data_IF_851674899827
#
_entry.id   IF_851674899827
#
_cell.length_a   1.000
_cell.length_b   1.000
_cell.length_c   1.000
_cell.angle_alpha   90.00
_cell.angle_beta   90.00
_cell.angle_gamma   90.00
#
_symmetry.space_group_name_H-M   'P 1'
#
loop_
_entity.id
_entity.type
_entity.pdbx_description
1 polymer ?
#
# COMPACT_ATOMS: atom_id res chain seq x y z
N UNK A 1 62.65 28.14 -28.46
CA UNK A 1 61.32 29.42 -27.90
C UNK A 1 60.62 28.32 -27.45
N UNK A 2 60.51 28.57 -25.71
CA UNK A 2 59.14 27.79 -24.97
C UNK A 2 58.33 28.56 -24.77
N UNK A 3 57.25 27.85 -25.54
CA UNK A 3 55.62 28.05 -24.96
C UNK A 3 55.59 28.78 -22.71
N UNK A 4 55.14 29.47 -23.01
CA UNK A 4 54.85 29.74 -20.82
C UNK A 4 53.15 29.07 -20.71
N UNK A 5 53.13 28.42 -20.05
CA UNK A 5 51.96 27.49 -19.65
C UNK A 5 51.82 28.72 -18.19
N UNK A 6 49.99 29.75 -18.92
CA UNK A 6 49.99 30.23 -17.63
C UNK A 6 48.62 29.41 -16.73
N UNK A 7 49.12 29.33 -15.62
CA UNK A 7 48.49 28.51 -14.48
C UNK A 7 46.82 29.65 -14.41
N UNK A 8 45.61 29.16 -14.52
CA UNK A 8 44.48 29.98 -13.97
C UNK A 8 44.11 29.01 -12.74
N UNK A 9 44.39 30.01 -11.46
CA UNK A 9 43.80 29.33 -10.27
C UNK A 9 42.63 29.98 -10.02
N UNK A 10 42.00 28.79 -10.12
CA UNK A 10 40.71 28.40 -9.31
C UNK A 10 39.97 29.36 -8.06
N UNK A 11 39.66 30.30 -7.67
CA UNK A 11 38.85 30.98 -6.27
C UNK A 11 37.95 29.97 -6.05
N UNK A 12 37.78 29.33 -5.43
CA UNK A 12 36.54 28.55 -4.78
C UNK A 12 36.46 29.63 -3.33
N UNK A 13 35.19 30.55 -3.71
CA UNK A 13 34.52 31.17 -2.98
C UNK A 13 33.74 30.40 -2.19
N UNK A 14 33.82 29.92 -1.16
CA UNK A 14 33.11 29.48 0.01
C UNK A 14 32.08 30.02 0.27
N UNK A 15 30.32 29.73 -0.30
CA UNK A 15 29.11 30.24 0.20
C UNK A 15 29.18 29.69 1.56
N UNK A 16 28.99 30.64 2.48
CA UNK A 16 28.63 30.08 4.11
C UNK A 16 27.65 30.54 4.54
N UNK A 17 26.42 29.33 3.88
CA UNK A 17 25.17 29.64 4.35
C UNK A 17 24.67 29.87 5.81
N UNK A 18 24.88 30.71 6.29
CA UNK A 18 24.84 31.08 8.03
C UNK A 18 22.80 30.93 7.66
N UNK A 19 22.44 29.79 7.89
CA UNK A 19 21.25 29.62 8.38
C UNK A 19 20.71 30.46 9.59
N UNK A 20 19.55 30.92 8.95
CA UNK A 20 18.87 32.42 10.12
C UNK A 20 18.08 30.97 11.14
N UNK A 21 18.26 31.29 12.24
CA UNK A 21 17.40 31.00 12.90
C UNK A 21 15.69 31.01 12.87
N UNK A 22 15.63 29.77 12.73
CA UNK A 22 13.71 29.77 12.41
C UNK A 22 12.91 30.12 13.09
N UNK A 23 12.30 30.97 13.17
CA UNK A 23 11.41 31.54 13.91
C UNK A 23 10.83 30.44 14.43
N UNK A 24 10.15 30.52 16.00
CA UNK A 24 9.64 29.27 16.58
C UNK A 24 7.96 29.41 15.92
N UNK A 25 7.62 28.38 14.89
CA UNK A 25 6.35 28.33 14.47
C UNK A 25 5.08 29.48 15.11
N UNK A 26 4.82 30.18 14.65
CA UNK A 26 3.61 30.96 15.24
C UNK A 26 2.36 29.85 15.58
N UNK A 27 1.69 29.45 17.01
CA UNK A 27 1.05 28.60 16.67
C UNK A 27 -0.34 29.22 16.56
N UNK A 28 -0.42 29.02 15.31
CA UNK A 28 -1.87 29.60 14.57
C UNK A 28 -3.05 29.33 15.97
N UNK A 29 -3.40 30.09 16.04
CA UNK A 29 -4.95 30.40 17.03
C UNK A 29 -6.03 29.28 16.47
N UNK A 30 -6.42 28.54 17.16
CA UNK A 30 -6.92 27.35 16.71
C UNK A 30 -8.36 28.01 15.84
N UNK A 31 -8.52 27.26 14.44
CA UNK A 31 -9.79 27.53 13.55
C UNK A 31 -10.67 27.42 14.39
N UNK A 32 -11.62 27.94 14.13
CA UNK A 32 -13.19 27.89 14.60
C UNK A 32 -13.21 26.44 13.72
N UNK A 33 -13.97 25.57 14.69
CA UNK A 33 -14.62 24.00 14.09
C UNK A 33 -15.86 24.41 12.99
N UNK A 34 -15.49 23.99 11.70
CA UNK A 34 -16.62 23.80 10.71
C UNK A 34 -17.35 24.06 11.40
N UNK A 35 -18.82 24.62 10.57
CA UNK A 35 -20.03 24.65 10.83
C UNK A 35 -20.50 23.27 10.93
N UNK A 36 -21.63 22.73 12.06
CA UNK A 36 -21.95 21.70 12.36
C UNK A 36 -21.05 20.89 13.37
N UNK A 37 -20.06 21.34 13.47
CA UNK A 37 -19.08 20.10 14.22
C UNK A 37 -19.68 20.61 15.61
N UNK A 38 -19.28 19.92 16.40
CA UNK A 38 -19.29 20.54 18.31
C UNK A 38 -18.04 19.76 19.16
N UNK A 39 -17.31 20.76 19.71
CA UNK A 39 -16.22 19.70 20.37
C UNK A 39 -16.61 19.68 21.86
N UNK A 40 -16.12 18.63 22.66
CA UNK A 40 -15.92 18.59 24.12
C UNK A 40 -14.43 18.34 24.36
N UNK A 41 -13.95 18.52 25.34
CA UNK A 41 -12.93 18.08 26.31
C UNK A 41 -12.90 17.27 27.02
N UNK A 42 -12.33 16.12 26.92
CA UNK A 42 -12.52 15.01 27.87
C UNK A 42 -10.95 15.02 28.92
N UNK A 43 -11.58 14.32 29.80
CA UNK A 43 -10.55 14.39 30.94
C UNK A 43 -8.78 13.82 30.94
N UNK A 44 -9.07 13.01 29.92
CA UNK A 44 -6.97 12.87 29.08
C UNK A 44 -6.75 13.83 28.98
N UNK A 45 -7.39 15.20 28.68
CA UNK A 45 -6.88 16.77 27.65
C UNK A 45 -7.17 16.81 26.26
N UNK A 46 -7.42 15.45 25.66
CA UNK A 46 -8.03 15.99 24.33
C UNK A 46 -9.16 16.26 24.44
N UNK A 47 -9.62 16.15 22.84
CA UNK A 47 -11.19 16.63 22.50
C UNK A 47 -11.92 15.31 22.02
N UNK A 48 -13.25 15.27 22.17
CA UNK A 48 -14.06 14.68 21.35
C UNK A 48 -15.07 15.66 20.66
N UNK A 49 -15.22 15.56 18.80
CA UNK A 49 -15.56 16.57 17.86
C UNK A 49 -16.47 15.50 17.55
N UNK A 50 -17.57 15.80 16.95
CA UNK A 50 -18.89 15.27 16.22
C UNK A 50 -19.04 16.23 15.42
N UNK A 51 -18.78 15.89 14.12
CA UNK A 51 -19.59 16.75 12.52
C UNK A 51 -20.79 16.34 11.86
N UNK A 52 -21.92 16.10 12.86
CA UNK A 52 -22.89 15.67 12.03
C UNK A 52 -23.38 16.02 10.54
N UNK A 53 -22.57 17.35 9.57
CA UNK A 53 -23.21 17.85 8.60
C UNK A 53 -21.70 17.33 7.84
N UNK A 54 -20.90 16.73 8.14
CA UNK A 54 -19.69 16.26 7.28
C UNK A 54 -18.68 17.24 7.59
N UNK A 55 -17.78 16.98 6.64
CA UNK A 55 -16.71 18.58 6.66
C UNK A 55 -16.04 18.75 4.99
N UNK A 56 -16.88 20.07 4.81
CA UNK A 56 -16.38 20.59 3.53
C UNK A 56 -15.19 21.12 3.10
N UNK A 57 -15.58 21.18 1.67
CA UNK A 57 -13.73 21.67 1.02
C UNK A 57 -13.59 22.52 1.10
N UNK A 58 -12.29 22.76 1.43
CA UNK A 58 -11.16 23.98 1.99
C UNK A 58 -11.14 23.72 3.23
N UNK A 59 -11.76 23.19 4.28
CA UNK A 59 -12.03 23.33 5.54
C UNK A 59 -11.07 22.10 6.15
N UNK A 60 -10.55 22.39 7.59
CA UNK A 60 -9.44 21.69 7.85
C UNK A 60 -10.17 21.90 9.72
N UNK A 61 -10.52 20.16 10.09
CA UNK A 61 -10.71 19.90 11.56
C UNK A 61 -9.11 19.22 11.68
N UNK A 62 -9.19 19.65 12.91
CA UNK A 62 -7.56 19.94 13.70
C UNK A 62 -8.23 19.34 15.58
N UNK A 63 -7.82 18.08 15.52
CA UNK A 63 -7.56 17.40 16.97
C UNK A 63 -6.44 18.14 17.97
N UNK A 64 -5.95 17.67 18.67
CA UNK A 64 -4.92 18.57 19.63
C UNK A 64 -3.52 17.40 19.73
N UNK A 65 -2.77 17.58 20.42
CA UNK A 65 -1.66 17.25 20.66
C UNK A 65 -1.82 15.76 21.75
N UNK A 66 -3.08 15.34 21.91
CA UNK A 66 -3.31 14.42 23.14
C UNK A 66 -4.43 13.35 22.32
N UNK A 67 -4.81 12.33 23.13
CA UNK A 67 -5.90 11.45 22.29
C UNK A 67 -7.02 11.74 22.09
N UNK A 68 -7.23 11.84 21.15
CA UNK A 68 -8.83 12.68 20.76
C UNK A 68 -9.47 11.43 19.99
N UNK A 69 -11.62 12.13 20.01
CA UNK A 69 -12.03 11.35 19.16
C UNK A 69 -12.79 11.99 18.66
N UNK A 70 -12.85 11.82 16.66
CA UNK A 70 -13.32 12.25 15.71
C UNK A 70 -14.09 12.12 14.82
N UNK A 71 -15.42 12.38 15.08
CA UNK A 71 -16.42 11.92 14.04
C UNK A 71 -17.13 12.50 13.27
N UNK A 72 -16.92 11.97 11.67
CA UNK A 72 -17.45 13.22 11.07
C UNK A 72 -18.50 11.71 10.15
N UNK A 73 -19.76 12.63 10.77
CA UNK A 73 -20.72 11.67 10.35
C UNK A 73 -21.55 12.24 9.42
N UNK A 74 -22.25 11.27 8.17
CA UNK A 74 -22.88 11.66 7.07
C UNK A 74 -24.87 11.75 7.45
N UNK A 75 -25.22 13.29 7.26
CA UNK A 75 -26.81 13.37 7.19
C UNK A 75 -27.30 12.87 6.23
N UNK A 76 -27.58 12.99 5.27
CA UNK A 76 -28.06 12.43 3.85
C UNK A 76 -27.26 12.45 2.60
N UNK A 77 -27.47 11.40 1.40
CA UNK A 77 -26.33 11.41 0.11
C UNK A 77 -25.59 12.56 -0.37
N UNK A 78 -26.23 14.00 0.03
CA UNK A 78 -25.71 14.61 -0.65
C UNK A 78 -24.35 15.41 0.50
N UNK A 79 -24.75 15.82 1.84
CA UNK A 79 -23.90 16.83 2.67
C UNK A 79 -23.45 15.84 3.99
N UNK A 80 -22.93 14.57 4.02
CA UNK A 80 -22.51 14.28 5.42
C UNK A 80 -21.45 13.63 5.06
N UNK A 81 -20.30 13.85 4.53
CA UNK A 81 -19.27 13.22 4.05
C UNK A 81 -18.36 13.94 4.20
N UNK A 82 -16.86 13.57 4.81
CA UNK A 82 -15.35 14.51 4.38
C UNK A 82 -15.15 14.80 3.05
N UNK A 83 -15.04 15.95 2.55
CA UNK A 83 -14.38 16.35 1.79
C UNK A 83 -13.51 17.49 1.86
N UNK A 84 -12.94 17.93 3.08
CA UNK A 84 -12.17 18.71 3.76
C UNK A 84 -10.66 17.75 4.33
N UNK A 85 -10.44 18.26 5.82
CA UNK A 85 -9.30 17.42 5.92
C UNK A 85 -9.46 17.21 7.69
N UNK A 86 -9.05 16.20 8.30
CA UNK A 86 -9.26 15.79 9.46
C UNK A 86 -7.67 15.40 10.01
N UNK A 87 -7.05 15.93 10.84
CA UNK A 87 -6.13 15.79 11.80
C UNK A 87 -6.79 15.79 13.00
N UNK A 88 -5.72 14.30 13.57
CA UNK A 88 -5.28 14.02 15.08
C UNK A 88 -4.64 14.82 15.41
N UNK A 89 -3.18 15.04 14.81
CA UNK A 89 -1.98 15.58 15.02
C UNK A 89 -1.60 15.10 16.05
N UNK A 90 -1.70 14.89 16.93
CA UNK A 90 -0.95 13.73 18.12
C UNK A 90 -1.52 13.07 19.43
N UNK A 91 -0.86 11.73 19.86
CA UNK A 91 -1.34 11.78 20.56
C UNK A 91 -2.45 10.22 19.81
N UNK A 92 -2.78 9.47 20.42
CA UNK A 92 -3.44 8.07 20.16
C UNK A 92 -4.72 7.99 19.90
N UNK A 93 -5.29 8.57 18.46
CA UNK A 93 -6.50 9.15 18.30
C UNK A 93 -7.41 8.07 17.81
N UNK A 94 -8.93 8.53 17.45
CA UNK A 94 -9.68 7.52 17.39
C UNK A 94 -10.93 8.52 16.11
N UNK A 95 -10.39 8.23 14.75
CA UNK A 95 -11.16 8.75 14.09
C UNK A 95 -12.06 8.21 12.89
N UNK A 96 -13.41 8.30 13.36
CA UNK A 96 -14.10 7.67 12.47
C UNK A 96 -15.16 8.62 11.42
N UNK A 97 -15.03 7.86 10.17
CA UNK A 97 -15.53 9.07 9.25
C UNK A 97 -16.75 7.70 8.62
N UNK A 98 -17.92 8.51 8.51
CA UNK A 98 -19.33 7.57 7.76
C UNK A 98 -18.84 7.65 6.25
N UNK A 99 -17.95 8.78 5.27
CA UNK A 99 -17.84 8.63 3.73
C UNK A 99 -16.86 9.74 3.63
N UNK A 100 -15.81 8.74 2.90
CA UNK A 100 -14.97 10.19 2.05
C UNK A 100 -15.21 10.44 0.95
N UNK A 101 -15.31 11.22 0.18
CA UNK A 101 -16.16 11.16 -0.98
C UNK A 101 -15.08 12.90 -1.24
N UNK A 102 -14.56 12.36 -3.19
CA UNK A 102 -13.78 13.54 -3.66
C UNK A 102 -14.91 14.78 -4.29
N UNK A 103 -14.53 15.81 -4.38
CA UNK A 103 -15.25 16.70 -5.03
C UNK A 103 -15.96 16.74 -6.36
N UNK A 104 -16.95 16.18 -6.55
CA UNK A 104 -18.11 15.80 -7.71
C UNK A 104 -17.66 17.41 -9.02
N UNK A 105 -16.58 18.15 -8.61
CA UNK A 105 -16.77 19.02 -9.60
C UNK A 105 -15.28 19.62 -10.54
N UNK A 106 -15.14 19.00 -11.63
CA UNK A 106 -14.04 19.12 -12.38
C UNK A 106 -12.87 19.17 -11.76
N UNK A 107 -12.11 19.74 -10.93
CA UNK A 107 -11.12 18.95 -9.65
C UNK A 107 -11.55 18.64 -8.45
N UNK A 108 -11.29 17.17 -8.85
CA UNK A 108 -11.39 16.48 -7.59
C UNK A 108 -10.26 16.58 -6.38
N UNK A 109 -10.54 17.28 -5.48
CA UNK A 109 -10.13 17.22 -3.97
C UNK A 109 -10.25 16.47 -2.95
N UNK A 110 -9.23 15.34 -3.38
CA UNK A 110 -10.17 14.35 -1.82
C UNK A 110 -10.24 14.80 -0.36
N UNK A 111 -11.34 13.85 0.26
CA UNK A 111 -11.51 14.62 1.24
C UNK A 111 -9.51 13.64 1.91
N UNK A 112 -9.09 14.29 3.21
CA UNK A 112 -8.07 13.88 3.74
C UNK A 112 -8.11 13.21 5.47
N UNK A 113 -7.89 12.33 5.62
CA UNK A 113 -7.81 12.41 7.09
C UNK A 113 -6.09 11.49 7.19
N UNK A 114 -5.60 12.20 8.63
CA UNK A 114 -4.47 12.54 8.98
C UNK A 114 -4.17 12.08 10.57
N UNK A 115 -4.00 10.81 10.71
CA UNK A 115 -3.84 10.62 12.04
C UNK A 115 -2.57 11.60 12.78
N UNK A 116 -1.29 11.44 12.59
CA UNK A 116 -0.20 12.24 12.74
C UNK A 116 0.55 11.63 13.44
N UNK A 117 0.77 12.07 14.80
CA UNK A 117 2.06 10.99 15.53
C UNK A 117 1.08 10.18 16.82
N UNK A 118 1.40 8.94 17.14
CA UNK A 118 0.63 8.25 18.10
C UNK A 118 -0.02 6.92 17.14
N UNK A 119 -0.42 6.13 18.39
CA UNK A 119 -0.85 4.99 18.00
C UNK A 119 -2.80 5.13 17.32
N UNK A 120 -2.99 5.31 15.55
CA UNK A 120 -4.30 6.30 15.76
C UNK A 120 -5.04 5.02 14.89
N UNK A 121 -6.59 4.71 15.49
CA UNK A 121 -7.41 3.95 15.24
C UNK A 121 -8.24 4.92 14.04
N UNK A 122 -8.36 4.43 12.59
CA UNK A 122 -8.70 5.20 11.51
C UNK A 122 -10.10 3.80 10.85
N UNK A 123 -11.00 4.52 10.99
CA UNK A 123 -12.10 3.97 10.42
C UNK A 123 -12.87 4.78 9.47
N UNK A 124 -13.29 3.93 8.53
CA UNK A 124 -14.11 4.80 7.34
C UNK A 124 -15.44 3.50 7.03
N UNK A 125 -16.47 4.05 7.33
CA UNK A 125 -17.65 2.91 7.75
C UNK A 125 -18.37 2.29 6.37
N UNK A 126 -18.08 3.70 5.50
CA UNK A 126 -18.93 3.16 4.20
C UNK A 126 -20.09 2.61 4.03
N UNK A 127 -21.08 3.60 5.07
CA UNK A 127 -22.43 2.84 5.24
C UNK A 127 -23.57 2.13 3.88
N UNK A 128 -22.98 2.52 2.75
CA UNK A 128 -23.66 2.75 1.30
C UNK A 128 -23.45 1.44 0.22
N UNK A 129 -22.28 0.92 0.87
CA UNK A 129 -21.16 0.57 -0.33
C UNK A 129 -20.73 1.36 -1.72
N UNK A 130 -20.88 2.96 -1.30
CA UNK A 130 -19.83 4.20 -2.52
C UNK A 130 -18.43 4.10 -1.90
N UNK A 131 -17.52 3.86 -3.05
CA UNK A 131 -16.25 3.60 -2.47
C UNK A 131 -15.76 4.85 -1.91
N UNK A 132 -14.68 4.68 -0.85
CA UNK A 132 -13.65 5.77 -0.44
C UNK A 132 -12.62 6.28 -1.96
N UNK A 133 -12.72 7.67 -1.29
CA UNK A 133 -12.05 8.63 -2.68
C UNK A 133 -11.27 9.49 -1.87
N UNK A 134 -10.01 9.09 -1.66
CA UNK A 134 -9.33 10.02 -0.34
C UNK A 134 -7.88 9.72 0.00
N UNK A 135 -7.73 10.34 0.76
CA UNK A 135 -6.22 10.26 1.39
C UNK A 135 -6.45 9.71 2.55
N UNK A 136 -5.86 8.83 3.50
CA UNK A 136 -5.98 8.41 4.37
C UNK A 136 -4.38 7.96 4.98
N UNK A 137 -3.57 8.43 6.02
CA UNK A 137 -2.74 8.94 6.21
C UNK A 137 -2.76 8.01 7.79
N UNK A 138 -2.09 6.79 8.16
CA UNK A 138 -1.91 6.78 9.69
C UNK A 138 -1.06 7.77 10.09
N UNK A 139 0.06 7.78 10.11
CA UNK A 139 1.42 8.91 10.41
C UNK A 139 1.96 7.96 10.67
N UNK A 140 2.55 8.24 12.48
CA UNK A 140 3.57 7.85 12.87
C UNK A 140 3.41 7.17 14.38
N UNK A 141 3.21 5.84 14.21
CA UNK A 141 3.00 5.40 15.64
C UNK A 141 2.41 3.71 14.98
N UNK A 142 2.13 2.89 15.79
CA UNK A 142 1.29 1.62 15.40
C UNK A 142 0.18 2.18 14.70
N UNK A 143 -0.63 2.06 13.83
CA UNK A 143 -1.77 2.68 13.17
C UNK A 143 -2.75 1.56 13.16
N UNK A 144 -4.30 2.02 12.91
CA UNK A 144 -5.12 0.50 12.69
C UNK A 144 -5.88 1.48 11.28
N UNK A 145 -5.80 0.91 10.12
CA UNK A 145 -7.24 1.70 9.70
C UNK A 145 -7.87 0.38 8.61
N UNK A 146 -9.04 0.88 8.91
CA UNK A 146 -10.08 0.12 8.30
C UNK A 146 -10.83 0.78 7.31
N UNK A 147 -11.19 0.20 6.14
CA UNK A 147 -12.13 0.65 4.88
C UNK A 147 -12.56 -0.07 4.64
N UNK A 148 -13.98 0.58 3.58
CA UNK A 148 -14.79 -0.78 2.83
C UNK A 148 -14.05 -0.20 1.70
N UNK A 149 -14.90 -0.25 0.03
CA UNK A 149 -14.39 -0.23 -1.06
C UNK A 149 -13.26 0.84 -1.19
N UNK A 150 -12.71 0.93 -2.20
CA UNK A 150 -11.42 1.84 -2.09
C UNK A 150 -11.56 1.89 -3.60
N UNK A 151 -11.56 2.94 -4.25
CA UNK A 151 -11.58 3.36 -5.72
C UNK A 151 -11.22 4.43 -6.09
N UNK A 152 -10.24 4.84 -7.53
CA UNK A 152 -9.94 5.80 -8.28
C UNK A 152 -9.26 7.40 -7.01
N UNK A 153 -8.37 7.76 -7.26
CA UNK A 153 -7.68 8.37 -6.52
C UNK A 153 -7.59 8.42 -5.24
N UNK A 154 -7.96 7.50 -4.57
CA UNK A 154 -6.99 7.09 -2.80
C UNK A 154 -6.38 7.29 -3.05
N UNK A 155 -5.60 7.25 -1.78
CA UNK A 155 -4.46 6.46 -1.61
C UNK A 155 -4.67 6.67 0.32
N UNK A 156 -3.38 5.06 0.43
CA UNK A 156 -3.88 4.79 1.62
C UNK A 156 -2.51 4.71 2.45
N UNK A 157 -2.13 4.96 3.21
CA UNK A 157 -0.17 5.14 3.92
C UNK A 157 -0.71 4.90 5.46
N UNK A 158 -0.19 3.63 5.51
CA UNK A 158 0.03 3.78 7.34
C UNK A 158 1.25 4.22 7.79
N UNK A 159 2.03 4.57 6.74
CA UNK A 159 3.57 5.52 7.83
C UNK A 159 4.66 5.04 8.56
N UNK A 160 4.82 5.54 9.27
CA UNK A 160 5.74 4.85 10.18
C UNK A 160 5.36 4.25 11.37
N UNK A 161 6.18 2.96 11.78
CA UNK A 161 5.36 2.38 13.03
C UNK A 161 4.59 0.89 12.06
N UNK A 162 4.57 0.13 13.15
CA UNK A 162 3.90 -1.31 12.88
C UNK A 162 2.74 -1.32 12.98
N UNK A 163 1.84 -1.13 11.27
CA UNK A 163 0.80 -0.91 11.13
C UNK A 163 -0.15 -1.92 10.48
N UNK A 164 -1.35 -1.61 11.19
CA UNK A 164 -2.76 -2.89 10.25
C UNK A 164 -3.91 -2.09 9.56
N UNK A 165 -3.66 -2.32 8.18
CA UNK A 165 -4.50 -1.95 6.98
C UNK A 165 -5.13 -3.10 6.68
N UNK A 166 -6.88 -3.34 6.97
CA UNK A 166 -7.93 -3.72 6.47
C UNK A 166 -8.96 -3.11 5.52
N UNK A 167 -8.75 -3.67 4.17
CA UNK A 167 -10.21 -2.69 3.27
C UNK A 167 -10.59 -3.70 2.53
N UNK A 168 -11.80 -4.08 1.83
CA UNK A 168 -12.62 -4.24 1.21
C UNK A 168 -11.87 -5.09 -0.18
N UNK A 169 -12.88 -4.14 -1.35
CA UNK A 169 -12.29 -3.91 -2.88
C UNK A 169 -11.14 -3.09 -2.80
N UNK A 170 -9.78 -2.77 -3.55
CA UNK A 170 -9.26 -1.76 -3.98
C UNK A 170 -9.03 -1.88 -5.19
N UNK A 171 -9.58 -0.67 -5.60
CA UNK A 171 -9.29 -0.36 -7.49
C UNK A 171 -8.99 0.84 -7.92
N UNK A 172 -7.73 0.55 -8.83
CA UNK A 172 -7.13 1.72 -9.25
C UNK A 172 -6.24 2.62 -8.13
N UNK A 173 -5.73 2.16 -6.84
CA UNK A 173 -5.29 3.44 -6.43
C UNK A 173 -3.75 2.61 -5.32
N UNK A 174 -3.21 2.94 -4.88
CA UNK A 174 -2.14 2.28 -3.95
C UNK A 174 -2.93 2.27 -2.63
N UNK A 175 -1.87 1.44 -2.10
CA UNK A 175 -1.91 1.03 -0.71
C UNK A 175 -0.63 0.81 0.07
N UNK A 176 -0.03 1.73 1.31
CA UNK A 176 1.16 1.15 1.56
C UNK A 176 1.06 0.67 3.06
N UNK A 177 1.71 -0.09 3.50
CA UNK A 177 2.57 -0.56 4.85
C UNK A 177 3.02 0.86 5.08
N UNK A 178 4.62 1.34 4.79
CA UNK A 178 5.15 2.32 5.27
C UNK A 178 6.88 1.80 5.81
N UNK A 179 7.26 2.33 6.58
CA UNK A 179 8.48 1.59 7.33
C UNK A 179 8.18 0.85 8.50
N UNK A 180 8.33 0.22 8.68
CA UNK A 180 7.66 -0.98 10.07
C UNK A 180 7.29 -2.20 9.54
N UNK A 181 6.96 -3.34 10.56
CA UNK A 181 6.96 -4.73 10.36
C UNK A 181 5.17 -4.16 9.89
N UNK A 182 4.39 -4.39 9.03
CA UNK A 182 3.20 -4.18 8.54
C UNK A 182 2.37 -5.29 8.34
N UNK A 183 0.74 -4.73 8.58
CA UNK A 183 0.19 -5.70 8.18
C UNK A 183 -1.21 -5.35 7.35
N UNK A 184 -1.23 -6.01 6.03
CA UNK A 184 -1.85 -5.57 5.30
C UNK A 184 -2.95 -6.71 4.77
N UNK A 185 -4.53 -6.43 4.45
CA UNK A 185 -5.15 -7.22 4.43
C UNK A 185 -6.23 -6.79 3.29
N UNK A 186 -6.75 -7.27 1.87
CA UNK A 186 -7.67 -6.77 1.23
C UNK A 186 -8.80 -7.80 0.70
N UNK A 187 -9.07 -7.52 0.71
CA UNK A 187 -10.39 -8.65 -0.36
C UNK A 187 -10.23 -8.96 -1.35
N UNK A 188 -9.75 -7.89 -1.84
CA UNK A 188 -8.88 -7.68 -3.62
C UNK A 188 -8.14 -6.56 -3.84
N UNK A 189 -7.50 -6.48 -4.95
CA UNK A 189 -6.67 -5.60 -5.35
C UNK A 189 -6.70 -5.62 -7.10
N UNK A 190 -7.13 -4.71 -7.95
CA UNK A 190 -7.31 -4.87 -8.98
C UNK A 190 -6.57 -3.18 -9.62
N UNK A 191 -6.05 -3.51 -10.99
CA UNK A 191 -5.47 -2.41 -11.51
C UNK A 191 -5.42 -2.56 -13.24
N UNK A 192 -6.09 -1.83 -13.37
CA UNK A 192 -6.67 -1.94 -15.01
C UNK A 192 -5.16 -1.72 -15.45
N UNK A 193 -4.90 -2.20 -16.76
CA UNK A 193 -3.12 -1.78 -17.75
C UNK A 193 -3.31 -0.01 -17.93
N UNK A 194 -4.44 0.64 -17.91
CA UNK A 194 -3.96 1.91 -18.29
C UNK A 194 -3.42 3.14 -17.15
N UNK A 195 -3.50 2.17 -15.74
CA UNK A 195 -2.59 2.72 -14.99
C UNK A 195 -1.80 2.08 -14.18
N UNK A 196 -0.10 3.09 -14.58
CA UNK A 196 1.30 2.51 -14.33
C UNK A 196 1.49 3.36 -12.72
N UNK A 197 0.50 3.67 -11.88
CA UNK A 197 0.73 4.19 -10.71
C UNK A 197 0.90 3.59 -9.17
N UNK A 198 -0.38 2.66 -9.86
CA UNK A 198 -1.10 1.97 -8.54
C UNK A 198 0.02 1.43 -8.14
N UNK A 199 0.04 0.93 -6.89
CA UNK A 199 1.15 -0.49 -6.53
C UNK A 199 0.35 -0.80 -4.79
N UNK A 200 0.63 -1.51 -4.48
CA UNK A 200 0.50 -2.38 -3.32
C UNK A 200 1.56 -2.98 -3.23
N UNK A 201 2.19 -2.23 -1.34
CA UNK A 201 3.11 -2.17 -1.15
C UNK A 201 3.56 -2.82 0.42
N UNK A 202 4.89 -3.41 0.97
CA UNK A 202 4.30 -3.59 1.84
C UNK A 202 5.18 -2.31 2.72
N UNK A 203 6.17 -1.85 2.10
CA UNK A 203 7.07 -1.19 2.75
C UNK A 203 8.86 -1.79 2.85
N UNK A 204 8.98 -1.20 4.11
CA UNK A 204 9.98 -1.50 4.72
C UNK A 204 9.68 -2.24 6.30
N UNK A 205 10.44 -3.31 6.60
CA UNK A 205 10.36 -4.21 7.64
C UNK A 205 9.70 -5.51 7.13
N UNK A 206 9.37 -6.51 8.23
CA UNK A 206 9.07 -7.99 8.04
C UNK A 206 7.54 -7.51 7.69
N UNK A 207 7.25 -7.37 6.16
CA UNK A 207 5.63 -7.51 6.23
C UNK A 207 4.53 -8.76 6.39
N UNK A 208 3.93 -8.63 6.77
CA UNK A 208 2.21 -9.94 6.64
C UNK A 208 1.10 -9.25 5.35
N UNK A 209 1.29 -9.75 4.56
CA UNK A 209 0.44 -9.35 3.14
C UNK A 209 -0.61 -10.25 2.60
N UNK A 210 -1.72 -9.92 3.26
CA UNK A 210 -2.87 -10.87 2.53
C UNK A 210 -3.80 -10.41 1.73
N UNK A 211 -3.92 -11.09 0.41
CA UNK A 211 -4.74 -10.60 -0.70
C UNK A 211 -5.70 -11.80 -1.01
N UNK A 212 -7.26 -11.40 -1.46
CA UNK A 212 -7.94 -13.05 -1.28
C UNK A 212 -7.75 -12.87 -2.82
N UNK A 213 -8.22 -11.69 -3.91
CA UNK A 213 -7.76 -11.50 -5.25
C UNK A 213 -6.87 -10.53 -5.55
N UNK A 214 -5.85 -10.37 -6.66
CA UNK A 214 -4.87 -10.02 -6.80
C UNK A 214 -4.91 -9.97 -8.65
N UNK A 215 -5.00 -8.37 -9.22
CA UNK A 215 -5.13 -7.89 -10.01
C UNK A 215 -3.84 -6.95 -10.60
N UNK A 216 -3.24 -6.80 -9.88
CA UNK A 216 -2.26 -5.86 -10.35
C UNK A 216 -0.53 -6.17 -9.51
N UNK A 217 0.19 -4.81 -9.42
CA UNK A 217 1.27 -5.52 -8.93
C UNK A 217 0.98 -5.13 -7.13
N UNK A 218 1.97 -6.44 -6.74
CA UNK A 218 2.13 -6.56 -5.53
C UNK A 218 3.94 -6.80 -4.97
N UNK A 219 4.64 -5.48 -4.00
CA UNK A 219 5.65 -5.64 -3.75
C UNK A 219 5.88 -5.89 -1.93
N UNK A 220 6.76 -6.57 -1.69
CA UNK A 220 6.82 -6.90 0.38
C UNK A 220 7.50 -5.76 0.25
N UNK A 221 9.01 -5.85 -0.38
CA UNK A 221 9.62 -4.47 0.36
C UNK A 221 11.48 -4.87 0.61
N UNK A 222 12.21 -3.97 1.17
CA UNK A 222 12.99 -4.71 2.20
C UNK A 222 12.85 -5.39 3.07
N UNK A 223 13.02 -6.16 3.51
CA UNK A 223 12.27 -7.00 5.02
C UNK A 223 12.14 -8.82 4.78
N UNK A 224 12.17 -9.41 5.67
CA UNK A 224 11.53 -11.05 5.55
C UNK A 224 10.10 -11.11 5.61
N UNK A 225 9.45 -11.03 4.46
CA UNK A 225 8.14 -10.92 4.12
C UNK A 225 7.08 -12.05 4.11
N UNK A 226 5.78 -11.97 4.60
CA UNK A 226 5.33 -13.03 4.46
C UNK A 226 3.68 -12.89 3.42
N UNK A 227 3.86 -13.09 2.31
CA UNK A 227 2.53 -12.48 1.12
C UNK A 227 1.99 -13.52 0.88
N UNK A 228 0.58 -13.91 1.43
CA UNK A 228 -0.47 -14.55 0.61
C UNK A 228 -1.48 -14.39 -0.36
N UNK A 229 -1.73 -14.44 -1.62
CA UNK A 229 -2.65 -14.74 -2.77
C UNK A 229 -3.20 -15.40 -2.84
N UNK A 230 -5.10 -15.71 -2.81
CA UNK A 230 -5.69 -16.89 -2.58
C UNK A 230 -5.64 -17.11 -4.05
N UNK A 231 -6.20 -16.06 -5.29
CA UNK A 231 -6.21 -16.36 -6.34
C UNK A 231 -5.81 -15.41 -7.27
N UNK A 232 -5.28 -14.93 -8.42
CA UNK A 232 -5.10 -13.87 -9.15
C UNK A 232 -6.45 -13.63 -9.89
N UNK A 233 -6.68 -12.20 -10.19
CA UNK A 233 -7.88 -12.03 -10.50
C UNK A 233 -8.34 -12.25 -12.16
N UNK A 234 -9.20 -12.27 -12.49
CA UNK A 234 -9.83 -12.23 -14.06
C UNK A 234 -10.20 -10.91 -14.34
N UNK A 235 -8.75 -10.09 -14.31
CA UNK A 235 -9.44 -8.29 -14.76
C UNK A 235 -9.98 -8.71 -16.23
N UNK A 236 -11.36 -7.92 -16.17
CA UNK A 236 -12.31 -8.04 -17.07
C UNK A 236 -12.20 -6.52 -17.83
N UNK A 237 -11.20 -6.00 -17.89
CA UNK A 237 -10.64 -4.92 -18.35
C UNK A 237 -10.13 -5.40 -19.95
N UNK A 238 -10.42 -4.11 -20.97
CA UNK A 238 -10.09 -4.22 -22.24
C UNK A 238 -8.43 -4.62 -22.61
N UNK A 239 -7.58 -4.07 -21.39
CA UNK A 239 -5.98 -3.91 -21.23
C UNK A 239 -5.65 -4.35 -19.73
N UNK A 240 -5.58 -5.71 -19.23
CA UNK A 240 -5.49 -6.01 -18.19
C UNK A 240 -4.08 -5.91 -17.56
N UNK A 241 -3.50 -5.03 -16.39
CA UNK A 241 -2.37 -5.21 -16.27
C UNK A 241 -2.08 -6.54 -15.62
N UNK A 242 -0.67 -6.96 -15.90
CA UNK A 242 -0.34 -8.22 -15.25
C UNK A 242 -0.22 -8.58 -14.01
N UNK A 243 -0.84 -9.77 -13.28
CA UNK A 243 -0.85 -9.54 -12.02
C UNK A 243 0.62 -9.93 -11.19
N UNK A 244 1.67 -9.12 -10.82
CA UNK A 244 2.58 -9.75 -10.12
C UNK A 244 2.58 -9.71 -8.65
N UNK A 245 3.20 -10.79 -8.09
CA UNK A 245 4.29 -10.76 -6.45
C UNK A 245 5.44 -10.44 -7.00
N UNK A 246 5.86 -9.92 -6.20
CA UNK A 246 7.48 -9.44 -5.93
C UNK A 246 7.49 -9.42 -4.18
N UNK A 247 8.81 -9.93 -3.87
CA UNK A 247 9.26 -10.60 -2.36
C UNK A 247 10.14 -8.76 -1.96
N UNK A 248 10.63 -8.86 -3.51
CA UNK A 248 11.83 -7.61 -3.34
C UNK A 248 13.20 -7.96 -2.47
N UNK A 249 13.48 -7.72 -1.46
CA UNK A 249 14.76 -7.67 -0.79
C UNK A 249 14.82 -8.45 0.92
N UNK A 250 15.22 -9.53 0.97
CA UNK A 250 15.16 -10.27 2.48
C UNK A 250 14.54 -11.41 1.83
N UNK A 251 14.89 -12.75 3.25
CA UNK A 251 14.29 -14.08 2.90
C UNK A 251 12.55 -14.45 3.05
N UNK A 252 12.26 -14.27 1.78
CA UNK A 252 10.83 -13.88 1.95
C UNK A 252 9.88 -15.40 1.36
N UNK A 253 8.73 -15.35 2.11
CA UNK A 253 7.68 -16.55 1.87
C UNK A 253 6.14 -16.17 1.33
N UNK A 254 6.38 -16.76 -0.27
CA UNK A 254 5.23 -16.73 -0.95
C UNK A 254 4.50 -17.39 -1.06
N UNK A 255 3.00 -17.70 -0.78
CA UNK A 255 2.20 -18.37 -0.97
C UNK A 255 1.43 -17.64 -1.53
N UNK A 256 1.28 -18.42 -3.06
CA UNK A 256 0.53 -18.01 -4.03
C UNK A 256 -0.64 -18.63 -4.63
N UNK A 257 -1.85 -18.42 -5.19
CA UNK A 257 -2.82 -19.34 -5.90
C UNK A 257 -2.22 -19.98 -7.30
N UNK A 258 -3.37 -20.46 -7.62
CA UNK A 258 -2.57 -21.13 -9.05
C UNK A 258 -2.42 -20.06 -10.28
N UNK A 259 -1.02 -20.00 -10.48
CA UNK A 259 -0.81 -18.93 -11.61
C UNK A 259 -1.10 -19.55 -13.23
N UNK A 260 -1.69 -18.62 -13.72
CA UNK A 260 -1.99 -18.84 -15.36
C UNK A 260 -3.12 -19.87 -15.30
N UNK A 261 -4.06 -20.30 -14.54
CA UNK A 261 -5.11 -21.03 -14.31
C UNK A 261 -6.38 -21.06 -15.23
N UNK A 262 -6.51 -19.51 -15.33
CA UNK A 262 -7.72 -18.87 -15.57
C UNK A 262 -7.59 -18.14 -17.80
N UNK A 263 -8.89 -18.64 -18.31
CA UNK A 263 -8.26 -17.79 -19.45
C UNK A 263 -8.48 -16.34 -19.99
N UNK A 264 -8.65 -15.66 -19.06
CA UNK A 264 -8.88 -14.19 -18.66
C UNK A 264 -7.60 -13.46 -17.81
N UNK A 265 -6.76 -14.13 -17.47
CA UNK A 265 -4.87 -13.59 -17.11
C UNK A 265 -4.37 -13.56 -18.27
N UNK A 266 -3.28 -12.28 -18.78
CA UNK A 266 -2.76 -12.19 -19.76
C UNK A 266 -1.44 -12.91 -19.41
N UNK A 267 -0.74 -12.70 -18.23
CA UNK A 267 0.29 -13.38 -17.60
C UNK A 267 0.73 -13.05 -16.21
N UNK A 268 0.96 -14.02 -15.21
CA UNK A 268 1.47 -13.50 -13.86
C UNK A 268 2.91 -13.84 -13.33
N UNK A 269 3.52 -13.09 -12.71
CA UNK A 269 4.73 -13.14 -12.28
C UNK A 269 4.46 -13.73 -10.91
N UNK A 270 5.55 -14.36 -10.47
CA UNK A 270 5.51 -14.60 -8.87
C UNK A 270 6.97 -14.62 -9.09
N UNK A 271 7.53 -13.47 -8.18
CA UNK A 271 9.09 -13.24 -8.07
C UNK A 271 9.63 -13.71 -6.58
N UNK A 272 10.93 -14.19 -5.80
CA UNK A 272 11.20 -14.02 -4.64
C UNK A 272 11.97 -12.76 -4.45
N UNK A 273 12.99 -12.59 -5.36
CA UNK A 273 13.61 -11.14 -4.92
C UNK A 273 15.01 -11.26 -4.75
N UNK A 274 15.76 -11.21 -3.78
CA UNK A 274 16.92 -11.24 -3.41
C UNK A 274 16.94 -11.45 -2.19
N UNK A 275 17.23 -12.67 -1.62
CA UNK A 275 17.24 -13.32 -0.37
C UNK A 275 16.99 -14.90 -0.81
N UNK A 276 16.72 -15.81 0.50
CA UNK A 276 16.80 -16.93 0.53
C UNK A 276 15.22 -17.84 0.96
N UNK A 277 14.52 -17.39 -0.60
CA UNK A 277 12.70 -17.66 -0.63
C UNK A 277 11.95 -18.88 -0.56
N UNK A 278 11.53 -18.76 0.07
CA UNK A 278 10.21 -19.85 -0.56
C UNK A 278 9.01 -19.47 -1.19
N UNK A 279 8.68 -20.23 -1.85
CA UNK A 279 7.81 -20.38 -2.57
C UNK A 279 6.90 -21.05 -3.04
N UNK A 280 5.42 -21.19 -2.35
CA UNK A 280 4.58 -21.99 -2.65
C UNK A 280 3.21 -22.05 -3.74
N UNK A 281 3.42 -22.22 -5.01
CA UNK A 281 2.38 -22.37 -6.12
C UNK A 281 1.94 -24.06 -6.53
N UNK A 282 0.50 -23.72 -6.35
CA UNK A 282 -0.10 -25.33 -6.67
C UNK A 282 0.17 -26.16 -8.36
N UNK A 283 0.03 -24.48 -8.72
CA UNK A 283 0.31 -25.07 -10.57
C UNK A 283 0.77 -23.55 -11.00
N UNK A 284 1.42 -23.44 -12.09
CA UNK A 284 1.95 -22.71 -13.11
C UNK A 284 1.38 -23.08 -14.96
N UNK A 285 1.03 -21.72 -14.93
CA UNK A 285 0.81 -21.94 -16.45
C UNK A 285 -0.19 -23.19 -17.00
N UNK A 286 -1.32 -23.48 -16.76
CA UNK A 286 -2.24 -24.35 -16.97
C UNK A 286 -2.93 -23.91 -17.97
N UNK A 287 -3.15 -22.57 -18.43
CA UNK A 287 -4.05 -22.17 -19.88
C UNK A 287 -3.30 -20.80 -19.98
N UNK A 288 -2.02 -20.25 -19.87
CA UNK A 288 -2.05 -18.75 -20.02
C UNK A 288 -0.60 -18.78 -19.58
N UNK A 289 0.57 -18.15 -19.93
CA UNK A 289 2.13 -17.53 -19.57
C UNK A 289 1.82 -17.31 -18.24
N UNK A 290 2.75 -18.11 -17.30
CA UNK A 290 2.92 -17.63 -15.95
C UNK A 290 4.51 -18.18 -15.84
N UNK A 291 5.08 -17.19 -14.84
CA UNK A 291 6.69 -17.37 -14.36
C UNK A 291 6.18 -17.23 -12.79
N UNK A 292 7.24 -18.26 -12.50
CA UNK A 292 7.32 -18.18 -11.12
C UNK A 292 9.16 -18.64 -11.19
N UNK A 293 10.09 -17.36 -10.63
CA UNK A 293 11.23 -17.21 -10.10
C UNK A 293 11.82 -17.08 -8.89
N UNK A 294 12.93 -17.98 -8.19
CA UNK A 294 13.18 -17.33 -7.58
C UNK A 294 14.50 -16.32 -7.15
N UNK A 295 14.47 -15.59 -8.20
CA UNK A 295 15.67 -14.77 -8.95
C UNK A 295 17.41 -14.88 -8.05
N UNK A 296 17.53 -14.17 -6.95
CA UNK A 296 18.52 -14.29 -6.45
C UNK A 296 18.73 -15.30 -5.03
N UNK A 297 19.97 -15.67 -5.14
CA UNK A 297 20.22 -16.57 -4.23
C UNK A 297 19.61 -17.87 -3.63
N UNK A 298 19.55 -18.22 -2.39
CA UNK A 298 19.01 -19.92 -2.38
C UNK A 298 17.97 -20.48 -2.30
N UNK A 299 16.87 -20.48 -2.95
CA UNK A 299 15.42 -20.78 -2.88
C UNK A 299 14.77 -22.15 -2.89
N UNK A 300 13.95 -22.38 -2.62
CA UNK A 300 12.91 -23.25 -2.53
C UNK A 300 11.38 -22.94 -3.29
N UNK A 301 11.67 -23.30 -4.24
CA UNK A 301 10.12 -23.21 -5.07
C UNK A 301 9.33 -24.63 -5.50
N UNK A 302 8.02 -24.74 -4.50
CA UNK A 302 7.47 -25.95 -4.51
C UNK A 302 5.64 -25.78 -4.45
N UNK A 303 4.79 -26.71 -4.60
CA UNK A 303 3.76 -26.76 -4.47
C UNK A 303 3.49 -26.52 -2.60
N UNK A 304 2.35 -26.12 -2.25
CA UNK A 304 1.99 -26.06 -0.78
C UNK A 304 2.27 -27.01 0.26
N UNK A 305 2.91 -26.80 1.32
CA UNK A 305 3.30 -27.70 1.92
C UNK A 305 4.11 -29.08 1.42
N UNK A 306 5.18 -28.74 0.55
CA UNK A 306 6.48 -28.95 0.27
C UNK A 306 5.52 -30.11 -1.64
N UNK A 307 4.63 -30.25 -1.60
CA UNK A 307 4.58 -30.99 -2.73
C UNK A 307 5.21 -30.45 -3.88
N UNK A 308 4.99 -31.25 -5.48
CA UNK A 308 5.48 -30.45 -6.30
C UNK A 308 4.31 -29.76 -7.42
N UNK A 309 4.79 -28.72 -7.86
CA UNK A 309 4.40 -27.99 -8.87
C UNK A 309 3.64 -28.64 -9.97
N UNK A 310 2.70 -28.38 -10.33
CA UNK A 310 1.25 -28.92 -11.49
C UNK A 310 2.28 -27.98 -12.46
N UNK A 311 3.34 -27.87 -13.19
CA UNK A 311 3.42 -27.68 -14.20
C UNK A 311 2.91 -27.52 -15.68
N UNK A 312 2.23 -26.62 -16.15
CA UNK A 312 1.33 -26.76 -17.34
C UNK A 312 2.20 -26.05 -18.82
N UNK A 313 2.32 -26.04 -19.99
CA UNK A 313 2.42 -25.73 -20.99
C UNK A 313 2.99 -24.52 -21.14
N UNK A 314 2.14 -23.64 -20.82
CA UNK A 314 2.89 -21.93 -20.60
C UNK A 314 3.14 -21.63 -19.43
N UNK A 315 3.86 -22.50 -18.56
CA UNK A 315 4.22 -22.46 -17.48
C UNK A 315 6.24 -22.28 -17.41
N UNK A 316 6.33 -21.64 -16.85
CA UNK A 316 8.49 -21.73 -16.35
C UNK A 316 8.48 -21.65 -15.11
N UNK A 317 9.42 -22.04 -14.25
CA UNK A 317 9.80 -22.35 -13.30
C UNK A 317 11.15 -21.84 -13.45
N UNK A 318 12.13 -20.89 -12.34
CA UNK A 318 13.47 -20.57 -12.73
C UNK A 318 13.80 -20.59 -11.37
N UNK A 319 14.56 -20.91 -10.98
CA UNK A 319 15.38 -21.07 -9.92
C UNK A 319 16.57 -19.33 -9.67
N UNK A 320 16.47 -19.16 -10.94
CA UNK A 320 17.53 -17.67 -10.79
C UNK A 320 18.90 -18.11 -10.18
N UNK A 321 19.62 -17.38 -10.01
CA UNK A 321 20.87 -17.17 -9.35
C UNK A 321 20.59 -18.01 -7.94
N UNK A 322 21.85 -18.90 -7.97
CA UNK A 322 21.72 -19.27 -6.38
C UNK A 322 21.86 -21.06 -6.65
N UNK A 323 22.04 -21.87 -5.56
CA UNK A 323 21.46 -23.00 -5.43
C UNK A 323 20.20 -23.77 -4.87
N UNK A 324 19.43 -23.61 -6.06
CA UNK A 324 17.98 -23.60 -6.17
C UNK A 324 17.08 -25.02 -6.21
N UNK A 325 16.06 -25.44 -4.95
CA UNK A 325 15.45 -26.31 -5.00
C UNK A 325 13.96 -25.87 -5.57
N UNK A 326 13.61 -26.54 -7.15
CA UNK A 326 12.48 -26.45 -7.84
C UNK A 326 11.47 -27.81 -7.87
N UNK A 327 10.72 -27.92 -6.99
CA UNK A 327 10.45 -29.51 -6.80
C UNK A 327 8.54 -29.25 -7.76
N UNK A 328 8.79 -29.49 -9.09
CA UNK A 328 7.82 -29.58 -10.47
C UNK A 328 7.64 -31.49 -10.62
N UNK A 329 6.42 -31.49 -10.83
CA UNK A 329 5.53 -32.11 -11.85
C UNK A 329 5.20 -31.66 -13.47
N UNK A 330 6.29 -31.98 -14.27
CA UNK A 330 6.65 -31.10 -15.18
C UNK A 330 6.25 -32.62 -16.76
N UNK A 331 4.85 -32.87 -16.57
CA UNK A 331 4.01 -33.62 -17.35
C UNK A 331 3.51 -33.08 -18.69
N UNK A 332 2.94 -32.31 -18.48
CA UNK A 332 2.55 -31.13 -19.56
C UNK A 332 3.53 -30.35 -21.04
N UNK A 333 4.82 -30.45 -20.20
CA UNK A 333 5.74 -29.73 -20.65
C UNK A 333 6.56 -28.60 -20.52
N UNK A 334 5.85 -27.59 -19.87
CA UNK A 334 6.55 -26.75 -19.64
C UNK A 334 8.44 -26.12 -19.04
N UNK A 335 8.81 -25.06 -18.71
CA UNK A 335 9.85 -24.52 -18.85
C UNK A 335 10.24 -25.10 -17.52
N UNK A 336 11.35 -25.75 -16.99
CA UNK A 336 12.14 -25.28 -15.21
C UNK A 336 13.42 -24.73 -16.08
N UNK A 337 14.23 -23.91 -15.06
CA UNK A 337 15.35 -23.37 -15.52
C UNK A 337 16.60 -23.51 -14.13
N UNK A 338 17.49 -23.39 -14.00
CA UNK A 338 18.32 -23.27 -13.14
C UNK A 338 17.91 -23.37 -11.73
N UNK A 339 17.61 -24.87 -11.79
CA UNK A 339 16.51 -25.94 -10.13
C UNK A 339 18.16 -26.76 -10.21
N UNK A 340 18.20 -27.21 -8.91
CA UNK A 340 18.78 -27.87 -8.78
C UNK A 340 17.50 -29.96 -8.72
N UNK A 341 18.13 -30.87 -9.04
CA UNK A 341 17.63 -31.90 -9.45
C UNK A 341 16.86 -32.62 -8.58
#
# INVERSE_FOLDING_TARGET
>A
MPLRQTTVGAFVTGLVLIAAPMAPAATAAPSADPPGCTRTHLRSGGVHIVCAQGVPVDTVLNGTGKADIIEVRGGDAVTGHLSGTVNGLGGDDVIVVDRILGNGGGRHIPGVIDGGDGDDEITVTDKDDWPVLGLILGGAGNDTIATGNVTHQAYIDGGAGNDEITTGRVFTTSVKGGDGDDVLRLASYEVPGYDKSSSLDGGAGDDTITVGELGGPLHGGPGDDEITVDRFALVNSRIPKPATVDGDEGDDVIRAGATGATDNVRSTYVGGGAGADLIEVPSVGQGKVATVSGDDDDDVIQGPGGTAITLGLYGTVDGGRGDNLCRTDNRAGGTVANCQA
#
